data_IF_506789474983
#
_entry.id   IF_506789474983
#
_cell.length_a   1.000
_cell.length_b   1.000
_cell.length_c   1.000
_cell.angle_alpha   90.00
_cell.angle_beta   90.00
_cell.angle_gamma   90.00
#
_symmetry.space_group_name_H-M   'P 1'
#
loop_
_entity.id
_entity.type
_entity.pdbx_description
1 polymer ?
#
# COMPACT_ATOMS: atom_id res chain seq x y z
N UNK A 1 10.75 26.83 17.60
CA UNK A 1 9.34 27.04 16.71
C UNK A 1 8.91 25.38 17.45
N UNK A 2 7.90 25.05 17.46
CA UNK A 2 7.73 23.31 17.52
C UNK A 2 7.16 22.62 16.22
N UNK A 3 7.92 21.83 15.99
CA UNK A 3 8.40 21.16 14.83
C UNK A 3 6.93 20.22 14.90
N UNK A 4 6.07 20.58 13.99
CA UNK A 4 4.78 19.57 13.30
C UNK A 4 5.51 17.96 13.37
N UNK A 5 4.34 18.05 14.44
CA UNK A 5 5.07 16.19 14.68
C UNK A 5 4.50 15.64 12.85
N UNK A 6 3.22 15.94 12.58
CA UNK A 6 2.97 15.43 11.46
C UNK A 6 3.65 15.87 9.88
N UNK A 7 4.88 16.97 9.93
CA UNK A 7 5.27 17.51 8.81
C UNK A 7 6.07 16.47 8.14
N UNK A 8 5.45 16.17 6.74
CA UNK A 8 6.16 15.46 5.58
C UNK A 8 7.03 16.21 4.49
N UNK A 9 7.17 17.15 4.96
CA UNK A 9 7.52 17.91 3.59
C UNK A 9 8.64 17.47 3.48
N UNK A 10 9.17 17.67 1.86
CA UNK A 10 10.12 16.64 1.24
C UNK A 10 10.42 15.45 1.28
N UNK A 11 9.29 14.68 1.66
CA UNK A 11 9.11 13.11 2.23
C UNK A 11 8.58 12.99 0.46
N UNK A 12 8.98 11.38 -0.30
CA UNK A 12 8.52 10.67 -1.30
C UNK A 12 7.93 9.18 -0.21
N UNK A 13 6.44 9.57 -1.14
CA UNK A 13 5.47 8.82 -0.93
C UNK A 13 4.75 7.94 -1.70
N UNK A 14 4.80 6.14 -1.23
CA UNK A 14 3.96 5.87 -2.36
C UNK A 14 3.04 5.30 -1.69
N UNK A 15 1.62 5.44 -2.43
CA UNK A 15 0.02 4.62 -1.78
C UNK A 15 0.06 3.64 -2.84
N UNK A 16 -0.06 2.74 -3.26
CA UNK A 16 -0.68 1.20 -3.82
C UNK A 16 -2.50 1.39 -3.49
N UNK A 17 -3.55 1.15 -4.57
CA UNK A 17 -5.12 0.70 -4.37
C UNK A 17 -5.26 2.76 -4.13
N UNK A 18 -4.50 3.57 -4.81
CA UNK A 18 -5.18 5.25 -3.99
C UNK A 18 -5.50 5.83 -5.08
N UNK A 19 -6.55 5.01 -6.16
CA UNK A 19 -7.42 5.29 -7.26
C UNK A 19 -8.50 5.83 -6.60
N UNK A 20 -8.99 5.13 -5.07
CA UNK A 20 -10.47 4.88 -4.44
C UNK A 20 -10.21 5.25 -2.95
N UNK A 21 -11.70 5.28 -2.12
CA UNK A 21 -11.77 4.77 -0.37
C UNK A 21 -10.11 5.09 -0.22
N UNK A 22 -10.03 4.22 0.93
CA UNK A 22 -8.99 4.60 1.79
C UNK A 22 -7.61 4.68 1.33
N UNK A 23 -7.04 4.34 0.46
CA UNK A 23 -5.81 4.71 -0.49
C UNK A 23 -5.70 6.03 -1.11
N UNK A 24 -6.79 6.83 -1.31
CA UNK A 24 -7.63 7.96 -1.87
C UNK A 24 -6.92 8.83 -1.00
N UNK A 25 -7.95 8.56 0.36
CA UNK A 25 -7.79 9.53 1.26
C UNK A 25 -6.34 9.35 1.78
N UNK A 26 -5.90 8.37 1.84
CA UNK A 26 -4.41 8.44 2.82
C UNK A 26 -3.46 9.22 1.81
N UNK A 27 -3.73 8.90 0.25
CA UNK A 27 -2.49 10.00 -0.51
C UNK A 27 -2.94 10.98 -0.43
N UNK A 28 -4.30 11.95 -0.44
CA UNK A 28 -4.60 13.37 0.18
C UNK A 28 -4.16 13.71 1.76
N UNK A 29 -4.46 12.73 2.58
CA UNK A 29 -3.43 12.94 3.62
C UNK A 29 -2.16 13.42 3.67
N UNK A 30 -1.36 12.70 3.38
CA UNK A 30 0.23 12.67 2.91
C UNK A 30 0.48 13.54 2.61
N UNK A 31 -0.28 14.06 1.30
CA UNK A 31 0.03 15.38 0.81
C UNK A 31 -0.08 16.51 1.06
N UNK A 32 -1.28 16.81 1.87
CA UNK A 32 -1.38 17.55 2.53
C UNK A 32 -0.19 17.98 3.92
N UNK A 33 0.10 17.12 4.20
CA UNK A 33 1.32 17.15 5.21
C UNK A 33 2.42 17.27 4.33
N UNK A 34 2.49 17.97 3.27
CA UNK A 34 4.14 18.18 2.78
C UNK A 34 4.87 16.60 1.89
N UNK A 35 4.15 15.52 1.55
CA UNK A 35 5.08 14.65 1.27
C UNK A 35 4.51 14.63 -0.63
N UNK A 36 5.92 14.40 -1.55
CA UNK A 36 5.42 14.00 -2.55
C UNK A 36 4.72 12.77 -2.82
N UNK A 37 3.59 12.41 -3.27
CA UNK A 37 3.14 11.17 -3.26
C UNK A 37 2.39 10.31 -4.55
N UNK A 38 3.05 9.31 -4.73
CA UNK A 38 3.35 8.19 -5.98
C UNK A 38 2.06 8.11 -5.49
N UNK A 39 0.87 8.28 -6.58
CA UNK A 39 -1.05 7.85 -6.23
C UNK A 39 -0.68 6.15 -7.45
N UNK A 40 -0.94 5.65 -6.72
CA UNK A 40 -0.61 3.88 -7.69
C UNK A 40 -2.28 3.17 -7.37
N UNK A 41 -2.60 2.76 -9.41
CA UNK A 41 -3.06 1.65 -8.90
C UNK A 41 -3.32 1.27 -10.03
N UNK A 42 -4.07 0.23 -10.84
CA UNK A 42 -4.66 -0.47 -12.08
C UNK A 42 -4.38 0.37 -13.48
N UNK A 43 -5.22 1.59 -13.13
CA UNK A 43 -5.87 2.24 -14.41
C UNK A 43 -4.54 3.69 -14.07
N UNK A 44 -4.82 3.93 -14.86
CA UNK A 44 -3.75 5.22 -15.00
C UNK A 44 -4.85 6.29 -14.50
N UNK A 45 -5.86 6.75 -15.68
CA UNK A 45 -6.87 7.74 -15.72
C UNK A 45 -7.22 8.12 -14.43
N UNK A 46 -7.57 6.81 -13.14
CA UNK A 46 -7.87 6.94 -12.22
C UNK A 46 -7.07 7.14 -10.68
N UNK A 47 -5.68 6.92 -11.24
CA UNK A 47 -4.52 7.50 -10.69
C UNK A 47 -4.64 9.39 -10.91
N UNK A 48 -4.52 9.43 -12.06
CA UNK A 48 -4.29 10.61 -12.66
C UNK A 48 -5.43 11.79 -11.87
N UNK A 49 -7.13 11.36 -11.91
CA UNK A 49 -8.20 12.06 -11.41
C UNK A 49 -7.41 12.41 -9.43
N UNK A 50 -6.72 11.23 -8.30
CA UNK A 50 -6.64 11.81 -7.37
C UNK A 50 -5.40 12.66 -7.53
N UNK A 51 -4.52 12.39 -8.13
CA UNK A 51 -3.56 13.06 -8.37
C UNK A 51 -3.45 14.80 -8.92
N UNK A 52 -4.69 14.79 -9.75
CA UNK A 52 -4.87 16.30 -10.04
C UNK A 52 -5.73 16.91 -8.71
N UNK A 53 -6.48 15.86 -8.78
CA UNK A 53 -7.15 16.78 -7.06
C UNK A 53 -6.06 16.72 -5.49
N UNK A 54 -4.82 16.09 -5.34
CA UNK A 54 -4.14 17.13 -4.48
C UNK A 54 -3.25 17.90 -5.00
N UNK A 55 -2.95 17.77 -6.15
CA UNK A 55 -2.08 19.53 -7.19
C UNK A 55 -3.38 20.40 -7.16
N UNK A 56 -4.50 20.26 -7.13
CA UNK A 56 -5.35 21.35 -7.28
C UNK A 56 -5.28 21.89 -5.45
N UNK A 57 -5.40 21.54 -4.67
CA UNK A 57 -5.45 21.22 -3.03
C UNK A 57 -4.25 21.91 -3.23
N UNK A 58 -2.97 22.09 -3.78
CA UNK A 58 -1.47 22.37 -3.20
C UNK A 58 -0.42 21.77 -2.89
N UNK A 59 -1.28 20.10 -3.26
CA UNK A 59 0.01 19.17 -2.76
C UNK A 59 1.02 18.82 -3.95
N UNK A 60 1.86 17.93 -3.78
CA UNK A 60 2.51 17.00 -4.57
C UNK A 60 2.07 15.56 -5.03
N UNK A 61 1.72 15.89 -6.30
CA UNK A 61 1.48 14.02 -6.36
C UNK A 61 1.81 14.06 -7.89
N UNK A 62 1.91 12.31 -8.05
CA UNK A 62 1.92 12.35 -9.31
C UNK A 62 0.99 10.68 -9.41
N UNK A 63 0.95 10.40 -11.11
CA UNK A 63 -0.33 9.04 -10.75
C UNK A 63 0.91 8.55 -11.71
N UNK A 64 1.40 6.51 -11.15
CA UNK A 64 1.53 5.66 -12.12
C UNK A 64 0.77 4.71 -12.15
N UNK A 65 0.81 3.91 -12.69
CA UNK A 65 -0.32 2.80 -13.37
C UNK A 65 0.63 1.35 -12.60
N UNK A 66 0.15 0.58 -11.77
CA UNK A 66 0.75 -0.27 -11.33
C UNK A 66 -0.23 -1.83 -10.67
N UNK A 67 -0.25 -2.77 -11.35
CA UNK A 67 -0.84 -4.20 -10.76
C UNK A 67 -0.09 -4.54 -9.98
N UNK A 68 -0.04 -4.89 -8.35
CA UNK A 68 0.54 -4.91 -7.94
C UNK A 68 1.02 -6.53 -7.73
N UNK A 69 0.14 -7.49 -8.39
CA UNK A 69 0.10 -8.92 -8.80
C UNK A 69 0.54 -9.04 -9.49
N UNK A 70 1.36 -7.66 -10.39
CA UNK A 70 2.27 -8.24 -11.63
C UNK A 70 3.48 -8.05 -11.13
N UNK A 71 4.47 -8.50 -11.09
CA UNK A 71 6.35 -8.62 -11.04
C UNK A 71 6.39 -7.38 -11.86
N UNK A 72 6.27 -7.55 -13.24
CA UNK A 72 7.12 -6.53 -13.85
C UNK A 72 6.76 -5.30 -13.62
N UNK A 73 5.19 -4.85 -13.50
CA UNK A 73 4.49 -3.76 -13.13
C UNK A 73 4.79 -3.17 -11.52
N UNK A 74 5.57 -3.84 -10.70
CA UNK A 74 6.18 -3.45 -9.62
C UNK A 74 7.52 -3.24 -9.42
N UNK A 75 8.48 -3.78 -10.28
CA UNK A 75 9.83 -3.77 -11.07
C UNK A 75 9.85 -1.82 -12.00
N UNK A 76 9.06 -2.22 -12.72
CA UNK A 76 8.75 -0.43 -13.28
C UNK A 76 8.41 0.30 -12.60
N UNK A 77 7.62 0.62 -11.37
CA UNK A 77 7.01 1.17 -10.58
C UNK A 77 8.15 1.64 -9.76
N UNK A 78 9.06 1.31 -9.01
CA UNK A 78 9.93 0.94 -8.34
C UNK A 78 11.46 1.68 -9.24
N UNK A 79 11.70 1.53 -10.49
CA UNK A 79 12.34 1.96 -11.18
C UNK A 79 12.30 3.39 -11.42
N UNK A 80 11.20 3.60 -11.56
CA UNK A 80 10.59 5.06 -11.49
C UNK A 80 11.07 5.87 -10.55
N UNK A 81 10.65 5.40 -9.02
CA UNK A 81 10.63 5.92 -8.47
C UNK A 81 12.51 6.34 -8.08
N UNK A 82 13.23 5.03 -8.24
CA UNK A 82 14.47 5.20 -8.09
C UNK A 82 15.29 6.62 -9.17
N UNK A 83 14.68 6.59 -10.77
CA UNK A 83 15.45 7.26 -11.28
C UNK A 83 14.66 8.63 -11.18
N UNK A 84 13.43 8.74 -10.55
CA UNK A 84 12.93 10.25 -10.71
C UNK A 84 12.99 10.76 -9.25
N UNK A 85 13.52 10.17 -8.01
CA UNK A 85 13.53 10.50 -6.64
C UNK A 85 14.71 9.81 -5.99
N UNK A 86 15.87 9.07 -6.48
CA UNK A 86 16.38 8.09 -6.00
C UNK A 86 16.41 7.69 -4.61
N UNK A 87 15.24 8.09 -3.80
CA UNK A 87 14.74 7.52 -3.02
C UNK A 87 12.96 6.99 -2.05
N UNK A 88 12.92 6.55 -1.52
CA UNK A 88 11.47 6.47 -1.03
C UNK A 88 11.54 6.29 0.88
N UNK A 89 10.52 7.49 1.26
CA UNK A 89 10.55 8.10 2.91
C UNK A 89 9.57 6.95 3.29
N UNK A 90 8.21 6.70 2.61
CA UNK A 90 6.96 6.32 2.78
C UNK A 90 6.19 5.26 2.06
N UNK A 91 5.92 4.08 2.39
CA UNK A 91 5.45 2.97 1.68
C UNK A 91 3.91 2.68 2.05
N UNK A 92 3.09 2.79 1.55
CA UNK A 92 1.65 2.18 1.60
C UNK A 92 0.92 1.31 0.77
N UNK A 93 1.07 0.35 1.62
CA UNK A 93 0.86 -1.19 0.79
C UNK A 93 -0.95 -1.01 0.99
N UNK A 94 -1.82 -0.20 -0.43
CA UNK A 94 -3.23 -0.71 0.36
C UNK A 94 -4.04 -1.41 -0.44
N UNK A 95 -3.63 -1.52 -1.82
CA UNK A 95 -4.32 -2.68 -2.93
C UNK A 95 -4.68 -3.67 -2.49
N UNK A 96 -5.51 -3.96 -2.41
CA UNK A 96 -5.94 -5.46 -1.94
C UNK A 96 -7.08 -6.19 -3.16
N UNK A 97 -7.37 -7.66 -3.28
CA UNK A 97 -8.38 -8.25 -4.36
C UNK A 97 -9.00 -9.33 -3.02
N UNK A 98 -10.50 -8.90 -3.43
CA UNK A 98 -11.31 -9.75 -3.10
C UNK A 98 -12.64 -10.48 -3.76
N UNK A 99 -11.56 -11.47 -4.93
CA UNK A 99 -13.07 -11.43 -5.94
C UNK A 99 -13.85 -12.69 -5.82
N UNK A 100 -13.51 -13.42 -4.35
CA UNK A 100 -15.06 -14.23 -3.93
C UNK A 100 -15.13 -13.99 -2.75
N UNK A 101 -17.21 -14.09 -2.87
CA UNK A 101 -17.34 -13.82 -1.68
C UNK A 101 -18.57 -14.95 -1.36
N UNK A 102 -18.05 -15.62 -0.32
CA UNK A 102 -19.29 -17.04 0.04
C UNK A 102 -18.24 -18.14 0.51
N UNK A 103 -18.86 -19.40 0.55
CA UNK A 103 -18.51 -20.70 1.63
C UNK A 103 -16.82 -21.07 1.35
N UNK A 104 -16.29 -21.29 2.14
CA UNK A 104 -14.91 -21.54 2.02
C UNK A 104 -14.64 -22.55 1.38
N UNK A 105 -15.83 -23.45 1.45
CA UNK A 105 -15.35 -24.66 0.43
C UNK A 105 -15.71 -25.02 -0.79
N UNK A 106 -16.32 -23.64 -1.66
CA UNK A 106 -16.42 -23.30 -2.36
C UNK A 106 -15.80 -22.31 -3.21
N UNK A 107 -14.70 -21.93 -2.49
CA UNK A 107 -13.74 -21.27 -3.68
C UNK A 107 -12.73 -21.62 -4.44
N UNK A 108 -12.93 -21.57 -5.33
CA UNK A 108 -12.38 -21.63 -6.75
C UNK A 108 -10.84 -21.67 -6.91
N UNK A 109 -9.99 -22.35 -8.01
CA UNK A 109 -8.44 -21.91 -7.82
C UNK A 109 -8.01 -20.30 -8.03
N UNK A 110 -9.13 -19.99 -9.38
CA UNK A 110 -8.85 -18.61 -9.70
C UNK A 110 -9.04 -17.51 -8.72
N UNK A 111 -9.67 -17.59 -7.70
CA UNK A 111 -10.41 -16.46 -7.08
C UNK A 111 -9.44 -16.90 -5.56
N UNK A 112 -8.55 -17.95 -5.13
CA UNK A 112 -7.59 -18.39 -4.58
C UNK A 112 -6.37 -17.69 -5.03
N UNK A 113 -5.80 -17.93 -5.92
CA UNK A 113 -4.78 -17.29 -6.42
C UNK A 113 -4.59 -15.98 -6.91
N UNK A 114 -5.48 -15.19 -7.06
CA UNK A 114 -6.00 -13.82 -7.74
C UNK A 114 -5.63 -13.02 -6.00
N UNK A 115 -6.29 -13.95 -4.63
CA UNK A 115 -6.27 -13.14 -3.72
C UNK A 115 -4.89 -12.96 -2.75
N UNK A 116 -4.28 -14.34 -3.40
CA UNK A 116 -2.90 -14.51 -2.93
C UNK A 116 -1.55 -14.10 -3.61
N UNK A 117 -2.05 -13.43 -5.32
CA UNK A 117 -0.90 -13.19 -5.96
C UNK A 117 -0.92 -11.43 -5.32
N UNK A 118 -2.23 -10.90 -5.26
CA UNK A 118 -2.30 -9.52 -5.06
C UNK A 118 -2.75 -9.19 -3.56
N UNK A 119 -2.50 -10.11 -2.47
CA UNK A 119 -2.54 -9.42 -0.81
C UNK A 119 -1.40 -10.16 -0.26
N UNK A 120 -0.92 -11.00 -0.49
CA UNK A 120 0.38 -11.28 -0.22
C UNK A 120 1.60 -11.78 -1.38
N UNK A 121 1.55 -11.76 -2.00
CA UNK A 121 2.88 -11.70 -2.95
C UNK A 121 3.36 -10.50 -3.55
N UNK A 122 2.17 -9.35 -4.09
CA UNK A 122 2.28 -8.11 -4.02
C UNK A 122 2.73 -7.24 -2.74
N UNK A 123 2.06 -7.74 -1.21
CA UNK A 123 2.49 -6.76 -0.65
C UNK A 123 3.78 -7.61 0.03
N UNK A 124 4.56 -8.21 -0.34
CA UNK A 124 5.49 -8.93 -0.23
C UNK A 124 6.44 -7.85 -0.50
N UNK A 125 6.28 -8.32 -2.37
CA UNK A 125 7.27 -7.67 -3.13
C UNK A 125 7.49 -6.23 -3.26
N UNK A 126 6.46 -5.23 -2.85
CA UNK A 126 6.32 -3.66 -2.82
C UNK A 126 6.60 -3.79 -1.38
N UNK A 127 6.72 -4.42 -0.21
CA UNK A 127 7.70 -3.97 0.96
C UNK A 127 9.37 -4.15 0.26
N UNK A 128 10.07 -5.28 -0.07
CA UNK A 128 10.94 -5.44 -0.28
C UNK A 128 11.80 -4.22 -1.35
N UNK A 129 10.76 -4.41 -2.49
CA UNK A 129 11.44 -3.06 -2.98
C UNK A 129 11.40 -1.59 -2.58
N UNK A 130 10.61 -1.28 -1.66
CA UNK A 130 10.20 -0.15 -0.86
C UNK A 130 11.73 -0.31 0.35
N UNK A 131 11.71 -1.44 0.77
CA UNK A 131 12.83 -1.52 1.78
C UNK A 131 14.33 -1.54 1.69
N UNK A 132 14.63 -1.99 -0.14
CA UNK A 132 15.63 -1.80 -0.71
C UNK A 132 16.12 -0.26 -0.91
N UNK A 133 15.09 1.07 -1.33
CA UNK A 133 15.14 1.96 -1.26
C UNK A 133 15.64 3.07 -0.17
N UNK A 134 15.01 2.50 1.01
CA UNK A 134 14.95 2.90 2.36
C UNK A 134 16.24 2.68 2.95
N UNK A 135 16.29 1.66 2.48
CA UNK A 135 18.16 1.29 3.44
C UNK A 135 19.29 2.04 2.61
N UNK A 136 19.07 2.70 1.80
CA UNK A 136 20.39 3.47 0.91
C UNK A 136 20.21 4.62 1.72
N UNK A 137 18.92 5.11 2.33
CA UNK A 137 18.68 6.30 2.20
C UNK A 137 18.42 6.54 3.57
N UNK A 138 19.01 5.81 4.82
CA UNK A 138 19.07 6.00 6.14
C UNK A 138 17.30 5.35 6.69
N UNK A 139 16.51 5.04 6.43
CA UNK A 139 15.30 4.10 6.55
C UNK A 139 14.38 4.57 5.95
N UNK A 140 13.33 4.48 6.70
CA UNK A 140 11.37 4.54 6.36
C UNK A 140 10.44 3.87 7.12
N UNK A 141 9.24 4.44 6.61
CA UNK A 141 7.92 3.54 6.93
C UNK A 141 6.97 2.98 5.94
N UNK A 142 6.91 1.62 6.20
CA UNK A 142 6.18 1.06 5.82
C UNK A 142 4.93 0.79 6.12
N UNK A 143 3.79 0.82 5.98
CA UNK A 143 2.29 0.60 6.72
C UNK A 143 1.41 -0.60 5.63
N UNK A 144 1.53 -1.53 6.08
CA UNK A 144 0.15 -2.62 5.33
C UNK A 144 -1.34 -2.39 5.77
N UNK A 145 -1.96 -2.14 4.97
CA UNK A 145 -3.76 -2.01 4.70
C UNK A 145 -4.07 -3.61 5.23
N UNK A 146 -4.07 -4.32 6.26
CA UNK A 146 -4.92 -5.58 6.59
C UNK A 146 -6.18 -5.58 6.99
N UNK A 147 -6.72 -5.74 7.66
CA UNK A 147 -8.06 -6.12 8.19
C UNK A 147 -8.55 -6.56 9.50
N UNK A 148 -9.18 -6.01 10.25
CA UNK A 148 -10.15 -6.97 11.10
C UNK A 148 -10.30 -8.33 11.72
N UNK A 149 -10.54 -9.07 9.86
CA UNK A 149 -10.67 -9.99 9.35
C UNK A 149 -9.29 -10.95 9.96
N UNK A 150 -8.16 -10.29 9.81
CA UNK A 150 -7.02 -10.85 10.20
C UNK A 150 -6.58 -11.48 11.79
N UNK A 151 -7.69 -10.76 12.42
CA UNK A 151 -7.86 -11.33 13.89
C UNK A 151 -8.92 -12.23 13.92
N UNK A 152 -10.07 -11.65 13.23
CA UNK A 152 -11.38 -12.19 13.82
C UNK A 152 -12.21 -12.89 12.03
N UNK A 153 -12.26 -13.83 11.46
CA UNK A 153 -12.60 -13.91 9.95
C UNK A 153 -13.87 -13.70 9.95
N UNK A 154 -14.42 -12.93 8.90
CA UNK A 154 -16.25 -12.77 8.57
C UNK A 154 -16.46 -14.02 8.04
N UNK A 155 -17.80 -13.93 8.09
CA UNK A 155 -18.78 -15.23 7.32
C UNK A 155 -18.32 -14.79 5.81
N UNK A 156 -17.96 -15.74 4.85
CA UNK A 156 -18.00 -16.01 3.47
C UNK A 156 -17.16 -15.15 3.07
N UNK A 157 -15.98 -14.56 3.82
CA UNK A 157 -14.34 -14.34 3.28
C UNK A 157 -13.33 -14.83 3.74
N UNK A 158 -13.05 -16.74 3.88
CA UNK A 158 -12.45 -17.08 4.17
C UNK A 158 -11.11 -16.87 3.63
N UNK A 159 -10.47 -17.16 2.31
CA UNK A 159 -9.54 -16.82 1.69
C UNK A 159 -9.03 -15.06 2.09
N UNK A 160 -9.61 -14.34 1.89
CA UNK A 160 -9.43 -12.92 2.02
C UNK A 160 -9.35 -12.78 3.59
N UNK A 161 -9.58 -12.95 4.48
CA UNK A 161 -9.17 -13.21 6.17
C UNK A 161 -8.08 -13.76 6.11
N UNK A 162 -7.58 -15.14 5.48
CA UNK A 162 -6.75 -15.68 5.28
C UNK A 162 -5.22 -15.30 5.42
N UNK A 163 -5.23 -14.62 3.88
CA UNK A 163 -4.24 -13.38 2.99
C UNK A 163 -4.02 -12.02 3.96
N UNK A 164 -5.06 -11.68 4.71
CA UNK A 164 -4.99 -10.75 5.71
C UNK A 164 -4.19 -10.87 7.19
N UNK A 165 -4.48 -12.04 7.52
CA UNK A 165 -3.65 -12.73 8.51
C UNK A 165 -2.00 -13.52 8.52
N UNK A 166 -1.91 -13.65 6.97
CA UNK A 166 -0.15 -13.13 6.61
C UNK A 166 0.10 -11.87 6.73
N UNK A 167 -0.40 -10.83 6.52
CA UNK A 167 -0.30 -9.39 6.14
C UNK A 167 0.18 -9.15 6.99
N UNK A 168 -0.67 -9.19 8.69
CA UNK A 168 0.18 -8.68 9.50
C UNK A 168 1.09 -9.62 10.27
N UNK A 169 0.88 -10.72 10.08
CA UNK A 169 2.46 -11.41 10.33
C UNK A 169 3.56 -11.43 9.20
N UNK A 170 3.39 -10.81 7.99
CA UNK A 170 4.87 -10.51 7.03
C UNK A 170 4.84 -8.97 7.69
N UNK A 171 3.84 -8.11 8.40
CA UNK A 171 4.35 -6.68 9.14
C UNK A 171 5.56 -6.80 10.19
N UNK A 172 4.75 -7.93 11.15
CA UNK A 172 6.13 -8.11 11.92
C UNK A 172 7.72 -9.01 11.80
N UNK A 173 7.34 -9.64 10.28
CA UNK A 173 8.96 -10.06 9.80
C UNK A 173 9.44 -8.82 9.30
N UNK A 174 8.79 -7.61 8.68
CA UNK A 174 9.68 -6.67 8.21
C UNK A 174 10.14 -5.98 9.39
N UNK A 175 9.18 -5.67 9.90
CA UNK A 175 9.32 -4.73 11.10
C UNK A 175 10.73 -5.47 12.10
N UNK A 176 10.81 -6.59 12.60
CA UNK A 176 11.94 -6.98 12.90
C UNK A 176 12.82 -7.25 12.36
N UNK A 177 13.31 -7.38 10.73
CA UNK A 177 14.80 -7.51 9.92
C UNK A 177 14.39 -6.51 9.66
N UNK A 178 13.79 -5.33 9.44
CA UNK A 178 14.47 -3.99 8.83
C UNK A 178 14.77 -2.96 9.93
N UNK A 179 14.03 -3.30 11.33
CA UNK A 179 14.45 -2.46 12.59
C UNK A 179 16.52 -1.58 12.30
N UNK A 180 17.37 -2.88 12.57
CA UNK A 180 18.63 -2.09 12.08
C UNK A 180 18.86 -1.08 10.87
N UNK A 181 18.15 -1.50 9.50
CA UNK A 181 18.00 -0.74 8.76
C UNK A 181 17.25 1.33 9.07
N UNK A 182 16.34 1.17 10.20
CA UNK A 182 16.23 2.35 10.30
C UNK A 182 14.72 2.21 9.78
N UNK A 183 14.08 1.41 9.20
CA UNK A 183 12.93 0.93 8.28
C UNK A 183 11.72 0.63 9.53
N UNK A 184 11.17 1.32 9.47
CA UNK A 184 9.47 0.73 10.31
C UNK A 184 8.59 0.06 9.62
N UNK A 185 8.00 -0.93 10.16
CA UNK A 185 6.85 -1.57 9.54
C UNK A 185 5.72 -1.98 10.38
N UNK A 186 4.42 -1.35 10.27
CA UNK A 186 3.19 -1.24 10.86
C UNK A 186 2.14 -1.79 10.11
N UNK A 187 1.00 -2.23 10.97
CA UNK A 187 -0.26 -2.77 10.00
C UNK A 187 -1.12 -1.68 10.17
N UNK A 188 -1.94 -1.58 9.66
CA UNK A 188 -3.71 -0.83 9.80
C UNK A 188 -4.32 -2.03 9.42
N UNK A 189 -5.22 -2.55 10.48
CA UNK A 189 -6.56 -3.01 10.70
C UNK A 189 -7.88 -2.50 10.65
N UNK A 190 -8.28 -1.97 9.94
CA UNK A 190 -9.66 -1.29 9.44
C UNK A 190 -10.48 -1.87 10.12
N UNK A 191 -11.61 -1.74 10.40
CA UNK A 191 -13.26 -2.51 10.46
C UNK A 191 -13.76 -2.23 9.35
N UNK A 192 -15.53 -2.33 9.44
CA UNK A 192 -16.14 -1.77 7.88
C UNK A 192 -16.07 -0.36 7.89
N UNK A 193 -15.48 -0.17 6.99
CA UNK A 193 -15.26 1.31 6.21
C UNK A 193 -16.14 1.54 4.92
N UNK A 194 -17.32 2.68 5.09
CA UNK A 194 -17.76 3.22 3.51
C UNK A 194 -17.12 3.56 2.71
N UNK A 195 -17.14 2.13 1.81
CA UNK A 195 -15.81 2.57 0.76
C UNK A 195 -16.65 1.62 -0.40
N UNK A 196 -16.04 1.75 -1.83
CA UNK A 196 -16.41 1.01 -2.96
C UNK A 196 -15.66 -0.30 -3.00
N UNK A 197 -15.03 -0.85 -1.64
CA UNK A 197 -14.83 -2.10 -1.75
C UNK A 197 -15.69 -2.80 -0.85
N UNK A 198 -16.41 -2.43 -0.03
CA UNK A 198 -17.34 -2.94 0.97
C UNK A 198 -18.39 -3.19 0.61
#
# INVERSE_FOLDING_TARGET
>A
MATDLFDLTGKIALVSGASRGIGEEIAKLLARQGAHVIVSSRKIDDCTAVAETIREQGGGAEPFACNVGNMDDIAALFAHIHEAYGRLDICVNNAAANPYFGHVLDTDLGAFNKTVEVNIRGYFFMSVEAGKLMRDHGGGAIVNTASINALQPGPMQGIYSITKAAVVNMTKVFAKECAPLGIRCNALLPGLTRTRFA
#
